data_IF_083279944993
#
_entry.id   IF_083279944993
#
_cell.length_a   1.000
_cell.length_b   1.000
_cell.length_c   1.000
_cell.angle_alpha   90.00
_cell.angle_beta   90.00
_cell.angle_gamma   90.00
#
_symmetry.space_group_name_H-M   'P 1'
#
loop_
_entity.id
_entity.type
_entity.pdbx_description
1 polymer ?
#
# COMPACT_ATOMS: atom_id res chain seq x y z
N UNK A 1 -5.92 -25.98 22.35
CA UNK A 1 -6.56 -24.90 22.05
C UNK A 1 -5.89 -24.49 20.67
N UNK A 2 -4.93 -24.98 20.48
CA UNK A 2 -4.48 -24.22 19.28
C UNK A 2 -4.35 -25.30 18.23
N UNK A 3 -5.15 -26.52 18.25
CA UNK A 3 -5.54 -26.99 16.82
C UNK A 3 -6.54 -26.47 15.86
N UNK A 4 -7.17 -25.75 17.00
CA UNK A 4 -8.73 -25.34 15.84
C UNK A 4 -8.43 -23.51 15.66
N UNK A 5 -7.38 -23.31 15.44
CA UNK A 5 -7.08 -21.76 15.07
C UNK A 5 -6.47 -21.71 13.61
N UNK A 6 -6.12 -22.60 13.19
CA UNK A 6 -5.57 -23.50 11.80
C UNK A 6 -7.04 -23.58 10.65
N UNK A 7 -8.08 -23.40 10.55
CA UNK A 7 -9.05 -22.97 10.56
C UNK A 7 -9.58 -21.80 9.57
N UNK A 8 -9.62 -20.64 10.62
CA UNK A 8 -10.03 -19.33 10.02
C UNK A 8 -8.52 -18.96 9.75
N UNK A 9 -8.48 -18.74 8.41
CA UNK A 9 -7.05 -18.07 7.92
C UNK A 9 -7.19 -16.82 8.38
N UNK A 10 -5.69 -16.14 8.64
CA UNK A 10 -5.29 -15.06 9.22
C UNK A 10 -6.09 -13.59 8.91
N UNK A 11 -6.76 -13.89 7.64
CA UNK A 11 -7.23 -12.45 6.60
C UNK A 11 -8.54 -12.44 7.92
N UNK A 12 -9.30 -13.34 7.93
CA UNK A 12 -10.37 -13.60 8.35
C UNK A 12 -10.09 -12.74 9.93
N UNK A 13 -9.17 -13.22 11.05
CA UNK A 13 -8.76 -12.43 11.97
C UNK A 13 -9.04 -10.87 12.43
N UNK A 14 -8.57 -10.44 10.86
CA UNK A 14 -8.01 -9.36 11.07
C UNK A 14 -9.27 -8.27 9.84
N UNK A 15 -10.01 -9.01 9.98
CA UNK A 15 -11.64 -8.75 8.52
C UNK A 15 -11.87 -7.12 9.33
N UNK A 16 -12.37 -6.50 10.33
CA UNK A 16 -12.85 -5.43 10.38
C UNK A 16 -11.34 -4.32 10.48
N UNK A 17 -10.14 -4.28 10.52
CA UNK A 17 -9.25 -4.26 10.17
C UNK A 17 -8.69 -3.87 8.64
N UNK A 18 -8.68 -4.42 8.13
CA UNK A 18 -9.00 -4.60 6.52
C UNK A 18 -10.30 -3.91 6.03
N UNK A 19 -11.37 -4.25 6.57
CA UNK A 19 -12.56 -3.04 6.34
C UNK A 19 -12.22 -1.68 6.62
N UNK A 20 -11.47 -1.51 8.06
CA UNK A 20 -11.21 -0.22 8.27
C UNK A 20 -10.46 0.09 7.25
N UNK A 21 -9.09 -0.18 7.10
CA UNK A 21 -7.73 0.25 6.25
C UNK A 21 -8.54 0.59 4.71
N UNK A 22 -9.49 -0.26 4.00
CA UNK A 22 -9.79 -0.64 2.99
C UNK A 22 -10.57 0.90 2.92
N UNK A 23 -12.11 0.92 3.74
CA UNK A 23 -12.10 2.63 3.52
C UNK A 23 -11.40 3.56 3.73
N UNK A 24 -10.70 3.77 4.23
CA UNK A 24 -9.47 4.83 4.45
C UNK A 24 -8.75 5.03 3.10
N UNK A 25 -8.40 4.29 2.86
CA UNK A 25 -7.39 4.01 1.68
C UNK A 25 -8.28 4.80 0.19
N UNK A 26 -9.37 3.80 0.15
CA UNK A 26 -10.26 4.36 -0.86
C UNK A 26 -10.91 5.50 -0.76
N UNK A 27 -11.25 5.89 0.27
CA UNK A 27 -11.74 7.13 1.18
C UNK A 27 -11.09 8.30 0.65
N UNK A 28 -10.03 8.33 1.18
CA UNK A 28 -8.69 9.02 0.60
C UNK A 28 -8.20 9.33 -0.80
N UNK A 29 -8.51 8.23 -1.82
CA UNK A 29 -8.07 8.41 -2.91
C UNK A 29 -9.12 9.28 -3.91
N UNK A 30 -10.17 8.79 -3.72
CA UNK A 30 -11.49 9.11 -4.15
C UNK A 30 -11.37 10.85 -3.33
N UNK A 31 -11.43 11.47 -2.56
CA UNK A 31 -10.87 12.47 -2.21
C UNK A 31 -9.86 13.33 -2.53
N UNK A 32 -8.82 13.10 -2.54
CA UNK A 32 -7.35 13.09 -3.57
C UNK A 32 -7.74 13.12 -4.89
N UNK A 33 -8.24 12.42 -5.52
CA UNK A 33 -8.69 13.06 -7.25
C UNK A 33 -9.70 13.58 -7.52
N UNK A 34 -10.81 13.48 -6.27
CA UNK A 34 -11.94 14.51 -7.04
C UNK A 34 -11.49 16.39 -6.30
N UNK A 35 -10.45 16.65 -5.68
CA UNK A 35 -10.03 17.83 -5.78
C UNK A 35 -8.20 17.55 -5.78
N UNK A 36 -8.12 16.80 -6.81
CA UNK A 36 -6.68 17.14 -7.85
C UNK A 36 -6.39 18.20 -8.20
N UNK A 37 -7.41 18.74 -9.20
CA UNK A 37 -7.43 20.56 -9.66
C UNK A 37 -6.78 21.58 -8.26
N UNK A 38 -7.31 21.16 -7.40
CA UNK A 38 -7.51 22.34 -6.20
C UNK A 38 -5.94 22.04 -5.04
N UNK A 39 -5.24 20.68 -5.47
CA UNK A 39 -4.36 20.64 -4.28
C UNK A 39 -3.46 21.18 -5.30
N UNK A 40 -2.34 21.85 -4.99
CA UNK A 40 -1.11 22.21 -5.61
C UNK A 40 0.57 21.85 -5.25
N UNK A 41 -0.06 20.40 -5.50
CA UNK A 41 1.08 19.28 -5.14
C UNK A 41 1.72 18.66 -6.70
N UNK A 42 3.04 19.13 -7.13
CA UNK A 42 3.49 18.59 -8.10
C UNK A 42 3.94 16.85 -7.54
N UNK A 43 3.17 15.74 -7.56
CA UNK A 43 3.51 14.82 -7.22
C UNK A 43 5.08 14.19 -7.82
N UNK A 44 5.01 14.62 -9.15
CA UNK A 44 6.54 14.29 -10.11
C UNK A 44 7.93 14.71 -9.30
N UNK A 45 7.76 15.98 -8.92
CA UNK A 45 8.50 16.96 -8.34
C UNK A 45 8.97 16.50 -6.94
N UNK A 46 7.33 16.01 -6.28
CA UNK A 46 7.74 15.77 -4.78
C UNK A 46 8.71 14.89 -4.91
N UNK A 47 8.28 13.50 -5.75
CA UNK A 47 9.47 12.21 -6.01
C UNK A 47 10.16 12.04 -6.58
N UNK A 48 10.54 12.97 -7.61
CA UNK A 48 11.99 13.65 -8.07
C UNK A 48 12.75 13.88 -6.73
N UNK A 49 12.40 14.85 -5.81
CA UNK A 49 13.15 15.22 -4.43
C UNK A 49 13.33 14.75 -3.81
N UNK A 50 12.51 13.44 -3.21
CA UNK A 50 12.32 12.62 -2.54
C UNK A 50 13.78 11.26 -2.46
N UNK A 51 13.59 11.11 -3.75
CA UNK A 51 14.13 9.53 -4.32
C UNK A 51 15.70 9.98 -5.71
N UNK A 52 15.60 11.10 -6.24
CA UNK A 52 16.48 11.35 -7.12
C UNK A 52 15.56 11.47 -8.79
N UNK A 53 16.35 11.38 -9.52
CA UNK A 53 16.25 10.88 -10.86
C UNK A 53 15.83 9.28 -11.07
N UNK A 54 14.60 9.08 -10.67
CA UNK A 54 14.40 7.68 -11.25
C UNK A 54 14.72 7.37 -12.47
N UNK A 55 14.56 7.92 -13.63
CA UNK A 55 14.39 7.88 -15.05
C UNK A 55 15.71 7.27 -15.18
N UNK A 56 16.73 7.48 -14.70
CA UNK A 56 18.11 6.90 -15.24
C UNK A 56 18.56 5.58 -14.17
N UNK A 57 17.79 5.08 -13.74
CA UNK A 57 17.38 3.85 -13.31
C UNK A 57 17.65 2.51 -14.77
N UNK A 58 18.22 1.42 -14.53
CA UNK A 58 17.49 0.57 -15.11
C UNK A 58 16.23 -0.31 -14.65
N UNK A 59 15.73 -1.35 -15.75
CA UNK A 59 14.35 -1.73 -15.44
C UNK A 59 14.93 -2.55 -13.80
N UNK A 60 15.86 -3.07 -14.08
CA UNK A 60 16.34 -4.08 -12.64
C UNK A 60 16.38 -3.64 -11.47
N UNK A 61 17.34 -1.81 -11.42
CA UNK A 61 17.34 -1.08 -10.32
C UNK A 61 16.07 -0.60 -10.04
N UNK A 62 15.49 -0.56 -11.07
CA UNK A 62 13.53 0.53 -10.77
C UNK A 62 12.75 -0.34 -10.26
N UNK A 63 12.69 -2.31 -10.20
CA UNK A 63 12.26 -2.77 -9.90
C UNK A 63 12.60 -3.46 -8.72
N UNK A 64 14.03 -3.36 -8.19
CA UNK A 64 14.79 -3.13 -6.90
C UNK A 64 14.06 -2.37 -6.49
N UNK A 65 14.81 -0.85 -6.48
CA UNK A 65 14.20 0.19 -5.67
C UNK A 65 12.26 0.08 -5.14
N UNK A 66 11.81 -0.03 -6.16
CA UNK A 66 10.34 -0.22 -5.93
C UNK A 66 10.14 -0.93 -4.51
N UNK A 67 10.83 -2.37 -5.08
CA UNK A 67 10.13 -3.58 -4.00
C UNK A 67 10.57 -3.16 -2.44
N UNK A 68 12.46 -2.68 -2.41
CA UNK A 68 12.79 -2.67 -1.36
C UNK A 68 12.18 -1.56 -0.40
N UNK A 69 11.55 -0.21 -1.12
CA UNK A 69 10.88 1.34 -0.92
C UNK A 69 9.34 0.55 -0.66
N UNK A 70 8.91 -0.49 -0.71
CA UNK A 70 7.29 -0.70 -0.93
C UNK A 70 7.45 -1.93 0.73
N UNK A 71 7.99 -2.56 0.54
CA UNK A 71 8.48 -3.70 2.16
C UNK A 71 8.96 -3.03 2.64
N UNK A 72 10.12 -2.26 3.18
CA UNK A 72 10.27 -1.62 3.99
C UNK A 72 9.27 -0.59 4.67
N UNK A 73 8.55 0.60 4.01
CA UNK A 73 7.57 0.63 4.16
C UNK A 73 6.75 0.38 5.01
N UNK A 74 5.97 -1.12 4.03
CA UNK A 74 4.86 -1.87 4.66
C UNK A 74 5.57 -2.39 6.36
N UNK A 75 6.85 -3.07 6.15
CA UNK A 75 7.31 -3.37 7.27
C UNK A 75 7.31 -2.28 8.96
N UNK A 76 7.75 -0.80 8.03
CA UNK A 76 7.85 -0.12 10.02
C UNK A 76 5.96 0.66 10.01
N UNK A 77 5.42 0.38 9.01
CA UNK A 77 3.71 0.09 9.33
C UNK A 77 3.19 -0.89 10.17
N UNK A 78 3.61 -1.97 9.80
CA UNK A 78 3.30 -3.39 10.69
C UNK A 78 4.24 -3.66 12.12
N UNK A 79 5.43 -2.47 12.46
CA UNK A 79 5.97 -2.59 13.48
C UNK A 79 5.78 -1.61 14.46
N UNK A 80 5.36 -0.42 13.39
CA UNK A 80 4.85 1.23 14.33
C UNK A 80 3.55 1.14 14.86
N UNK A 81 2.55 0.06 14.42
CA UNK A 81 1.20 0.26 14.23
C UNK A 81 1.06 -0.17 15.91
N UNK A 82 1.60 -0.82 16.84
CA UNK A 82 1.46 -0.58 18.42
C UNK A 82 1.59 0.53 18.73
N UNK A 83 1.88 1.86 18.42
CA UNK A 83 1.63 3.00 18.51
C UNK A 83 0.48 3.82 18.11
N UNK A 84 -0.26 2.62 19.15
CA UNK A 84 -1.92 3.28 18.82
C UNK A 84 -2.69 3.35 17.40
N UNK A 85 -1.78 2.80 15.96
CA UNK A 85 -2.40 2.91 14.86
C UNK A 85 -2.12 4.30 14.35
N UNK A 86 -1.51 5.40 15.27
CA UNK A 86 -1.74 6.78 14.37
C UNK A 86 -0.32 6.25 12.96
N UNK A 87 0.60 5.50 13.08
CA UNK A 87 1.66 5.57 11.80
C UNK A 87 0.61 4.49 10.82
N UNK A 88 0.32 3.47 10.74
CA UNK A 88 -0.68 2.86 9.60
C UNK A 88 -1.76 3.85 9.45
N UNK A 89 -2.66 4.72 10.13
CA UNK A 89 -3.29 5.83 9.83
C UNK A 89 -2.93 6.70 8.40
N UNK A 90 -1.90 7.14 9.07
CA UNK A 90 -1.41 8.22 7.85
C UNK A 90 -0.62 7.98 6.82
N UNK A 91 -0.17 6.57 6.81
CA UNK A 91 0.56 5.77 6.00
C UNK A 91 -0.68 5.04 4.82
N UNK A 92 -1.85 4.64 5.39
CA UNK A 92 -3.11 4.00 4.78
C UNK A 92 -3.44 5.56 3.94
N UNK A 93 -3.67 6.90 4.59
CA UNK A 93 -4.56 7.85 4.03
C UNK A 93 -3.10 8.67 3.25
N UNK A 94 -2.09 8.68 3.26
CA UNK A 94 -0.84 9.10 2.47
C UNK A 94 -1.09 8.14 1.05
N UNK A 95 -1.28 6.79 0.92
CA UNK A 95 -0.82 5.83 -0.01
C UNK A 95 -2.28 6.25 -1.13
N UNK A 96 -3.22 6.30 -0.21
CA UNK A 96 -4.60 6.38 -0.81
C UNK A 96 -4.30 7.76 -1.36
N UNK A 97 -4.15 8.68 -0.86
CA UNK A 97 -4.18 10.21 -1.76
C UNK A 97 -3.09 10.74 -2.27
N UNK A 98 -2.22 9.57 -2.53
CA UNK A 98 -0.96 10.05 -3.45
C UNK A 98 -1.60 9.18 -4.96
N UNK A 99 -2.18 7.83 -4.84
CA UNK A 99 -3.17 7.44 -5.51
C UNK A 99 -3.76 8.34 -6.40
N UNK A 100 -5.46 8.47 -5.62
CA UNK A 100 -6.30 9.50 -5.87
C UNK A 100 -5.39 10.86 -6.87
N UNK A 101 -4.70 11.22 -6.44
CA UNK A 101 -3.61 12.61 -7.11
C UNK A 101 -3.05 12.21 -8.32
N UNK A 102 -2.37 10.90 -8.39
CA UNK A 102 -1.86 10.86 -9.49
C UNK A 102 -2.97 10.65 -10.48
N UNK A 103 -3.97 9.46 -10.22
CA UNK A 103 -4.98 9.29 -11.50
C UNK A 103 -5.52 10.54 -11.95
N UNK A 104 -6.02 11.80 -10.71
CA UNK A 104 -6.09 12.81 -11.19
C UNK A 104 -6.03 13.78 -12.17
N UNK A 105 -4.78 14.02 -11.80
CA UNK A 105 -3.41 14.86 -13.02
C UNK A 105 -3.22 13.82 -13.92
N UNK A 106 -2.96 12.62 -13.73
CA UNK A 106 -3.33 12.08 -15.58
C UNK A 106 -4.10 12.21 -16.28
N UNK A 107 -5.16 11.73 -15.81
CA UNK A 107 -6.47 11.72 -16.28
C UNK A 107 -6.79 13.41 -16.76
N UNK A 108 -6.30 14.04 -16.27
CA UNK A 108 -7.09 15.40 -16.42
C UNK A 108 -6.02 15.77 -18.26
N UNK A 109 -4.41 15.24 -18.19
CA UNK A 109 -3.49 15.69 -19.28
C UNK A 109 -4.14 14.41 -20.40
N UNK A 110 -4.34 13.65 -19.95
CA UNK A 110 -4.04 11.75 -20.98
C UNK A 110 -5.22 11.37 -20.86
N UNK A 111 -6.30 11.62 -20.30
CA UNK A 111 -7.73 10.67 -20.11
C UNK A 111 -7.65 9.57 -18.83
N UNK A 112 -9.06 9.23 -18.59
CA UNK A 112 -8.62 8.12 -17.44
C UNK A 112 -8.71 7.13 -18.22
N UNK A 113 -8.44 6.85 -19.34
CA UNK A 113 -8.23 5.08 -19.50
C UNK A 113 -6.41 5.29 -19.51
N UNK A 114 -5.77 5.75 -19.90
CA UNK A 114 -4.59 6.32 -19.79
C UNK A 114 -4.01 6.06 -18.39
N UNK A 115 -4.50 6.73 -17.40
CA UNK A 115 -4.37 7.10 -15.89
C UNK A 115 -4.57 5.72 -15.72
N UNK A 116 -5.65 4.48 -15.62
CA UNK A 116 -5.81 3.43 -15.33
C UNK A 116 -4.58 2.43 -16.32
N UNK A 117 -4.36 2.50 -17.49
CA UNK A 117 -3.64 1.93 -17.70
C UNK A 117 -1.80 1.62 -17.24
N UNK A 118 -1.94 2.53 -16.69
CA UNK A 118 -0.49 3.06 -16.10
C UNK A 118 -0.70 2.83 -14.36
N UNK A 119 -1.37 2.60 -14.07
CA UNK A 119 -1.52 1.83 -12.56
C UNK A 119 -2.23 0.96 -12.21
N UNK A 120 -3.31 0.34 -12.99
CA UNK A 120 -3.86 -1.11 -12.79
C UNK A 120 -2.90 -2.05 -12.81
N UNK A 121 -1.94 -2.16 -13.53
CA UNK A 121 -1.29 -3.58 -13.72
C UNK A 121 -0.58 -3.94 -12.34
N UNK A 122 0.19 -3.13 -11.50
CA UNK A 122 1.01 -2.95 -10.53
C UNK A 122 0.03 -3.11 -9.23
N UNK A 123 -1.34 -1.98 -9.87
CA UNK A 123 -1.57 -1.43 -8.25
C UNK A 123 -2.98 -2.93 -7.93
N UNK A 124 -3.22 -3.78 -9.11
CA UNK A 124 -4.20 -4.73 -8.24
C UNK A 124 -3.17 -5.71 -7.31
N UNK A 125 -1.90 -5.66 -7.15
CA UNK A 125 -1.04 -6.58 -6.69
C UNK A 125 -0.75 -5.60 -5.09
N UNK A 126 -0.29 -4.07 -5.67
CA UNK A 126 0.22 -3.43 -4.41
C UNK A 126 -0.71 -2.79 -3.30
N UNK A 127 -1.73 -2.40 -3.73
CA UNK A 127 -3.07 -1.78 -3.25
C UNK A 127 -3.50 -2.86 -1.88
N UNK A 128 -3.51 -4.10 -2.48
CA UNK A 128 -3.95 -5.28 -1.09
C UNK A 128 -2.83 -5.16 -0.41
N UNK A 129 -1.71 -5.29 -0.58
CA UNK A 129 -0.44 -5.41 -0.06
C UNK A 129 -0.15 -4.07 1.29
N UNK A 130 -0.30 -3.15 0.59
CA UNK A 130 -0.67 -1.86 1.42
C UNK A 130 -1.52 -1.69 2.50
N UNK A 131 -2.65 -2.38 2.04
CA UNK A 131 -4.00 -2.37 2.79
C UNK A 131 -4.18 -3.34 3.84
N UNK A 132 -3.30 -4.35 3.78
CA UNK A 132 -3.29 -5.48 4.67
C UNK A 132 -2.17 -5.35 5.93
N UNK A 133 -1.15 -4.62 5.53
CA UNK A 133 -0.22 -4.64 5.80
C UNK A 133 -0.41 -3.15 7.23
N UNK A 134 -1.26 -2.21 6.34
CA UNK A 134 -2.43 -1.28 7.52
C UNK A 134 -3.23 -1.90 8.03
N UNK A 135 -3.57 -3.00 7.99
CA UNK A 135 -5.07 -3.99 8.60
C UNK A 135 -4.08 -4.73 9.74
N UNK A 136 -2.85 -4.84 9.45
CA UNK A 136 -2.29 -5.84 10.55
C UNK A 136 -1.88 -4.58 11.42
N UNK A 137 -0.85 -2.97 11.01
CA UNK A 137 -0.66 -2.51 12.51
C UNK A 137 -2.06 -1.97 12.83
N UNK A 138 -3.03 -1.69 12.74
CA UNK A 138 -4.25 -1.56 13.43
C UNK A 138 -5.06 -2.81 14.21
N UNK A 139 -4.40 -3.69 13.41
CA UNK A 139 -4.62 -5.17 14.42
C UNK A 139 -3.73 -4.99 15.94
N UNK A 140 -2.39 -4.73 15.74
CA UNK A 140 -1.43 -4.50 16.67
C UNK A 140 -1.65 -3.41 17.64
N UNK A 141 -2.31 -2.12 17.00
CA UNK A 141 -2.75 -1.06 18.01
C UNK A 141 -3.93 -1.12 18.79
N UNK A 142 -4.72 -2.30 18.13
CA UNK A 142 -6.08 -2.91 18.98
C UNK A 142 -5.29 -3.91 20.09
N UNK A 143 -4.56 -4.84 19.47
CA UNK A 143 -4.21 -6.07 20.67
C UNK A 143 -3.32 -5.21 22.09
N UNK A 144 -2.86 -3.56 21.60
CA UNK A 144 -1.83 -3.01 23.08
C UNK A 144 -3.07 -2.56 23.46
N UNK A 145 -4.17 -2.28 22.86
CA UNK A 145 -5.12 -1.69 24.23
C UNK A 145 -5.65 -3.03 24.78
N UNK A 146 -6.12 -3.90 24.32
CA UNK A 146 -6.81 -5.36 24.98
C UNK A 146 -5.89 -5.43 25.52
N UNK A 147 -4.18 -6.01 25.96
CA UNK A 147 -3.45 -6.20 26.83
C UNK A 147 -3.81 -5.14 27.94
N UNK A 148 -4.11 -3.16 27.52
CA UNK A 148 -4.02 -2.91 29.42
C UNK A 148 -5.33 -3.65 29.82
N UNK A 149 -6.32 -3.50 29.40
CA UNK A 149 -8.05 -3.22 29.61
C UNK A 149 -8.06 -4.76 29.98
N UNK A 150 -7.83 -5.81 28.93
CA UNK A 150 -9.01 -7.51 28.59
C UNK A 150 -6.98 -8.64 28.62
N UNK A 151 -6.07 -8.45 28.82
CA UNK A 151 -5.40 -9.66 28.66
C UNK A 151 -4.67 -9.88 27.22
N UNK A 152 -4.66 -9.02 26.19
CA UNK A 152 -4.24 -8.92 24.97
C UNK A 152 -2.82 -9.73 24.85
N UNK A 153 -2.17 -10.51 24.01
CA UNK A 153 -1.19 -10.55 23.54
C UNK A 153 -0.34 -10.24 21.98
N UNK A 154 0.29 -9.13 22.16
CA UNK A 154 0.84 -7.99 21.13
C UNK A 154 1.69 -8.89 20.71
N UNK A 155 2.58 -9.72 21.66
CA UNK A 155 3.85 -10.75 20.71
C UNK A 155 3.24 -11.76 19.87
N UNK A 156 2.08 -12.39 20.30
CA UNK A 156 1.27 -13.31 19.26
C UNK A 156 1.15 -12.82 18.37
N UNK A 157 0.50 -11.40 18.15
CA UNK A 157 -0.46 -10.37 16.82
C UNK A 157 0.90 -10.52 16.05
N UNK A 158 2.29 -10.55 16.34
CA UNK A 158 2.99 -9.35 15.73
C UNK A 158 3.80 -10.46 15.17
N UNK A 159 3.65 -11.75 15.94
CA UNK A 159 4.66 -13.32 14.94
C UNK A 159 3.96 -13.58 13.89
N UNK A 160 2.13 -13.20 14.28
CA UNK A 160 1.50 -13.93 13.15
C UNK A 160 1.04 -12.52 11.98
N UNK A 161 1.27 -11.45 12.06
CA UNK A 161 1.39 -10.45 11.04
C UNK A 161 2.84 -10.75 10.54
N UNK A 162 3.81 -10.59 11.09
CA UNK A 162 4.94 -10.64 10.38
C UNK A 162 4.97 -11.91 9.52
N UNK A 163 4.52 -13.17 10.24
CA UNK A 163 4.91 -14.36 9.25
C UNK A 163 3.76 -14.34 8.10
N UNK A 164 2.72 -13.44 7.63
CA UNK A 164 2.05 -13.19 6.98
C UNK A 164 2.18 -12.29 5.99
N UNK A 165 3.04 -11.03 6.35
CA UNK A 165 4.37 -10.11 5.72
C UNK A 165 4.89 -10.93 4.74
N UNK A 166 6.05 -12.16 5.55
CA UNK A 166 7.21 -12.36 4.84
C UNK A 166 6.13 -13.48 3.63
N UNK A 167 5.28 -14.38 3.75
CA UNK A 167 4.25 -15.39 2.99
C UNK A 167 3.53 -14.44 2.20
N UNK A 168 2.92 -13.64 1.93
CA UNK A 168 2.29 -12.94 0.99
C UNK A 168 2.37 -11.30 0.87
N UNK A 169 2.76 -10.71 1.86
CA UNK A 169 2.71 -9.07 1.12
C UNK A 169 4.44 -9.16 0.49
N UNK A 170 5.11 -9.56 1.14
CA UNK A 170 6.90 -9.76 0.02
C UNK A 170 6.26 -10.22 -1.07
N UNK A 171 6.22 -11.53 -1.44
CA UNK A 171 5.84 -12.02 -2.47
C UNK A 171 5.14 -11.34 -3.23
N UNK A 172 3.83 -10.66 -3.11
CA UNK A 172 2.61 -9.25 -4.16
C UNK A 172 3.84 -8.34 -4.28
N UNK A 173 4.40 -7.88 -3.12
CA UNK A 173 5.18 -6.42 -3.49
C UNK A 173 6.31 -6.62 -4.57
N UNK A 174 6.73 -7.68 -4.74
CA UNK A 174 8.36 -8.56 -5.12
C UNK A 174 7.22 -8.56 -7.08
N UNK A 175 5.90 -9.16 -6.99
CA UNK A 175 5.54 -9.50 -8.34
C UNK A 175 4.83 -8.06 -8.81
N UNK A 176 4.69 -7.33 -7.66
CA UNK A 176 3.68 -5.80 -8.08
C UNK A 176 4.67 -5.11 -8.80
N UNK A 177 6.23 -4.94 -7.96
CA UNK A 177 7.68 -4.42 -8.38
C UNK A 177 7.85 -4.82 -9.90
N UNK A 178 8.05 -6.01 -10.26
CA UNK A 178 8.52 -6.83 -11.57
C UNK A 178 7.27 -6.07 -12.47
N UNK A 179 5.78 -5.95 -12.42
CA UNK A 179 5.37 -5.38 -13.31
C UNK A 179 5.54 -4.25 -13.79
N UNK A 180 5.46 -3.47 -12.33
CA UNK A 180 5.45 -2.20 -12.66
C UNK A 180 7.05 -1.20 -13.32
N UNK A 181 7.83 -1.89 -13.07
CA UNK A 181 9.66 -1.92 -13.89
C UNK A 181 9.64 -2.56 -15.32
N UNK A 182 8.75 -3.65 -15.30
CA UNK A 182 9.35 -3.82 -16.93
C UNK A 182 7.59 -4.08 -17.76
N UNK A 183 6.61 -4.22 -17.30
CA UNK A 183 5.27 -4.51 -17.46
C UNK A 183 4.57 -2.80 -17.92
N UNK A 184 4.41 -2.22 -17.05
CA UNK A 184 4.00 -0.74 -16.88
C UNK A 184 4.07 -0.23 -18.01
N UNK A 185 5.27 0.31 -18.33
CA UNK A 185 5.99 1.31 -19.36
C UNK A 185 5.39 0.51 -20.98
N UNK A 186 5.56 -0.84 -21.10
CA UNK A 186 5.00 -0.98 -22.45
C UNK A 186 3.12 -0.75 -22.64
N UNK A 187 2.45 -1.09 -21.65
CA UNK A 187 0.72 -1.16 -21.75
C UNK A 187 0.67 0.44 -21.90
N UNK A 188 1.36 1.15 -21.05
CA UNK A 188 1.15 2.91 -21.01
C UNK A 188 1.71 3.32 -22.56
N UNK A 189 2.61 2.59 -23.23
CA UNK A 189 2.95 3.54 -24.71
C UNK A 189 1.69 2.63 -25.40
N UNK A 190 1.05 1.41 -25.29
CA UNK A 190 0.15 0.98 -26.28
C UNK A 190 -0.95 1.93 -25.91
N UNK A 191 -1.21 2.20 -24.63
CA UNK A 191 -2.55 3.21 -24.45
C UNK A 191 -2.58 4.90 -24.55
N UNK A 192 -0.92 4.64 -24.75
CA UNK A 192 -0.64 6.32 -25.82
C UNK A 192 -0.68 6.53 -26.94
N UNK A 193 -1.22 5.57 -28.11
CA UNK A 193 -1.45 5.63 -29.16
C UNK A 193 -2.70 5.93 -29.45
N UNK A 194 -3.06 7.07 -30.84
CA UNK A 194 -4.46 7.43 -30.68
C UNK A 194 -4.92 6.60 -31.56
#
# INVERSE_FOLDING_TARGET
MERFEGRVGYLSSIKASLAFSSILFFGSALAAYYFSDRIPIDIIEVFRRAFGDIKELDPVQLMLFIFFNNSMKSLMVILLGPALGIVPFFFTVMNGGILGLAIGRVAESRGIAFALAAILPHGILEIPAIIASSAIGFRLAWEVLRKIFSGGSVLRELRRGFRFFLLRIIPLLFIAAFIEAFITPAIALLASRP
#
